data_IF_187637618286
#
_entry.id   IF_187637618286
#
_cell.length_a   1.000
_cell.length_b   1.000
_cell.length_c   1.000
_cell.angle_alpha   90.00
_cell.angle_beta   90.00
_cell.angle_gamma   90.00
#
_symmetry.space_group_name_H-M   'P 1'
#
loop_
_entity.id
_entity.type
_entity.pdbx_description
1 polymer ?
#
# COMPACT_ATOMS: atom_id res chain seq x y z
N UNK A 1 1.56 -85.56 -10.06
CA UNK A 1 0.74 -84.78 -10.87
C UNK A 1 -0.46 -84.14 -9.34
N UNK A 2 -0.62 -83.17 -9.73
CA UNK A 2 -1.75 -82.22 -8.99
C UNK A 2 -0.54 -81.66 -7.59
N UNK A 3 -0.55 -80.21 -7.43
CA UNK A 3 -1.82 -79.20 -7.58
C UNK A 3 -1.67 -78.15 -6.98
N UNK A 4 -1.89 -77.05 -7.75
CA UNK A 4 -2.04 -75.63 -6.64
C UNK A 4 -2.85 -75.30 -6.03
N UNK A 5 -2.55 -74.51 -5.05
CA UNK A 5 -3.13 -73.29 -4.62
C UNK A 5 -3.15 -72.26 -3.77
N UNK A 6 -2.56 -70.88 -4.17
CA UNK A 6 -1.85 -69.79 -3.73
C UNK A 6 -3.47 -68.85 -2.84
N UNK A 7 -3.52 -68.27 -1.76
CA UNK A 7 -4.40 -67.71 -1.52
C UNK A 7 -3.40 -66.57 -0.53
N UNK A 8 -3.61 -65.40 -1.18
CA UNK A 8 -3.36 -63.94 -0.77
C UNK A 8 -4.38 -63.24 -1.39
N UNK A 9 -5.55 -62.61 -0.57
CA UNK A 9 -6.44 -61.99 -0.86
C UNK A 9 -6.56 -60.72 0.13
N UNK A 10 -6.32 -59.56 -0.48
CA UNK A 10 -6.83 -58.23 0.33
C UNK A 10 -5.77 -57.69 1.22
N UNK A 11 -4.84 -56.68 0.64
CA UNK A 11 -4.57 -55.39 0.94
C UNK A 11 -3.95 -54.47 -0.25
N UNK A 12 -5.71 -54.06 -0.71
CA UNK A 12 -5.38 -52.85 -1.45
C UNK A 12 -7.13 -51.92 -1.41
N UNK A 13 -6.94 -51.42 -0.09
CA UNK A 13 -8.35 -50.56 0.18
C UNK A 13 -7.86 -49.72 0.93
N UNK A 14 -6.61 -48.65 0.93
CA UNK A 14 -7.16 -47.48 2.20
C UNK A 14 -5.85 -46.65 1.60
N UNK A 15 -5.51 -46.31 0.38
CA UNK A 15 -4.31 -45.29 -0.49
C UNK A 15 -5.04 -44.01 -1.42
N UNK A 16 -6.35 -43.74 -0.99
CA UNK A 16 -7.55 -43.46 -1.89
C UNK A 16 -7.89 -42.29 -0.92
N UNK A 17 -8.02 -41.35 0.42
CA UNK A 17 -8.66 -40.44 0.93
C UNK A 17 -7.57 -39.30 1.72
N UNK A 18 -6.12 -39.19 1.22
CA UNK A 18 -5.64 -38.82 1.92
C UNK A 18 -5.23 -37.19 0.76
N UNK A 19 -5.41 -37.35 -0.40
CA UNK A 19 -5.22 -36.13 -1.10
C UNK A 19 -6.50 -34.71 -1.09
N UNK A 20 -7.36 -34.87 -0.75
CA UNK A 20 -8.43 -34.06 -0.93
C UNK A 20 -8.58 -32.80 0.33
N UNK A 21 -8.04 -33.52 1.64
CA UNK A 21 -8.38 -32.07 2.45
C UNK A 21 -7.25 -31.10 2.27
N UNK A 22 -5.96 -30.84 1.31
CA UNK A 22 -4.82 -30.21 1.21
C UNK A 22 -5.72 -28.65 0.05
N UNK A 23 -6.67 -29.27 -0.89
CA UNK A 23 -6.30 -28.17 -1.58
C UNK A 23 -7.77 -27.13 -1.10
N UNK A 24 -8.49 -27.66 -0.71
CA UNK A 24 -9.60 -26.49 0.41
C UNK A 24 -8.84 -25.38 1.26
N UNK A 25 -8.09 -25.65 1.46
CA UNK A 25 -7.55 -24.75 2.72
C UNK A 25 -6.71 -23.70 1.75
N UNK A 26 -5.97 -23.80 0.62
CA UNK A 26 -5.05 -22.49 -0.01
C UNK A 26 -6.47 -21.65 -0.89
N UNK A 27 -7.55 -22.04 -1.22
CA UNK A 27 -8.64 -21.07 -1.68
C UNK A 27 -9.35 -19.93 -1.22
N UNK A 28 -8.89 -19.92 0.59
CA UNK A 28 -9.57 -18.85 1.26
C UNK A 28 -8.42 -17.60 1.32
N UNK A 29 -7.15 -17.78 0.87
CA UNK A 29 -6.44 -16.76 0.89
C UNK A 29 -6.27 -15.72 -0.43
N UNK A 30 -6.95 -16.32 -1.26
CA UNK A 30 -6.86 -15.71 -2.70
C UNK A 30 -8.15 -14.78 -3.22
N UNK A 31 -8.71 -14.28 -2.39
CA UNK A 31 -10.21 -13.73 -2.23
C UNK A 31 -9.70 -11.81 -2.84
N UNK A 32 -9.70 -11.67 -4.00
CA UNK A 32 -9.28 -10.59 -4.77
C UNK A 32 -10.19 -9.80 -3.95
N UNK A 33 -9.58 -8.43 -3.16
CA UNK A 33 -10.62 -7.54 -2.88
C UNK A 33 -11.43 -6.69 -3.84
N UNK A 34 -12.92 -6.97 -3.43
CA UNK A 34 -13.47 -6.14 -3.56
C UNK A 34 -13.81 -4.30 -4.30
N UNK A 35 -13.26 -3.97 -5.30
CA UNK A 35 -13.10 -3.10 -5.97
C UNK A 35 -14.03 -1.40 -4.67
N UNK A 36 -13.01 -1.20 -3.95
CA UNK A 36 -13.56 -0.18 -3.25
C UNK A 36 -14.25 1.02 -3.23
N UNK A 37 -15.33 1.22 -2.52
CA UNK A 37 -15.84 2.45 -2.95
C UNK A 37 -15.29 3.53 -3.13
N UNK A 38 -15.46 4.81 -3.92
CA UNK A 38 -15.24 5.86 -4.66
C UNK A 38 -14.11 6.38 -4.06
N UNK A 39 -12.51 6.83 -4.74
CA UNK A 39 -11.41 7.44 -3.97
C UNK A 39 -11.33 8.48 -3.02
N UNK A 40 -12.69 9.06 -3.28
CA UNK A 40 -13.05 10.20 -1.74
C UNK A 40 -13.62 9.52 -0.71
N UNK A 41 -13.76 8.12 -0.30
CA UNK A 41 -14.73 7.50 0.30
C UNK A 41 -14.15 7.16 1.15
N UNK A 42 -13.19 7.56 2.33
CA UNK A 42 -11.88 6.88 3.34
C UNK A 42 -13.23 5.79 3.92
N UNK A 43 -14.28 5.49 4.21
CA UNK A 43 -14.81 4.52 5.01
C UNK A 43 -15.98 6.02 6.16
N UNK A 44 -14.87 5.88 7.67
CA UNK A 44 -15.56 6.43 8.46
C UNK A 44 -15.07 7.74 8.53
N UNK A 45 -14.24 7.74 7.67
CA UNK A 45 -13.62 9.68 8.07
C UNK A 45 -13.81 10.17 6.58
N UNK A 46 -14.48 11.29 6.72
CA UNK A 46 -13.99 11.85 5.22
C UNK A 46 -13.11 13.03 4.83
N UNK A 47 -12.15 12.75 4.12
CA UNK A 47 -11.00 13.32 3.13
C UNK A 47 -11.67 14.88 3.12
N UNK A 48 -11.11 15.87 4.06
CA UNK A 48 -11.51 17.34 3.43
C UNK A 48 -10.90 17.61 2.15
N UNK A 49 -11.61 18.66 1.37
CA UNK A 49 -12.09 18.76 0.06
C UNK A 49 -11.22 18.04 -1.23
N UNK A 50 -11.42 16.80 -1.18
CA UNK A 50 -11.19 15.76 -1.28
C UNK A 50 -11.70 15.70 -2.82
N UNK A 51 -10.52 15.33 -4.15
CA UNK A 51 -10.88 15.12 -5.64
C UNK A 51 -10.17 13.73 -5.98
N UNK A 52 -11.21 13.15 -6.87
CA UNK A 52 -10.66 11.98 -7.74
C UNK A 52 -9.04 12.25 -8.44
N UNK A 53 -8.27 11.76 -8.19
CA UNK A 53 -6.98 11.62 -9.58
C UNK A 53 -6.84 10.42 -10.31
N UNK A 54 -7.67 10.43 -11.30
CA UNK A 54 -6.55 9.27 -12.11
C UNK A 54 -5.37 8.80 -12.20
N UNK A 55 -4.80 8.15 -11.98
CA UNK A 55 -3.31 7.90 -12.32
C UNK A 55 -3.35 6.98 -13.88
N UNK A 56 -2.02 6.96 -14.52
CA UNK A 56 -1.52 6.37 -15.36
C UNK A 56 -1.92 4.86 -15.69
N UNK A 57 -2.70 4.35 -16.53
CA UNK A 57 -2.63 3.02 -16.61
C UNK A 57 -1.26 2.06 -16.58
N UNK A 58 -1.25 1.31 -15.88
CA UNK A 58 -0.25 0.16 -15.61
C UNK A 58 -0.47 -1.22 -16.18
N UNK A 59 -0.07 -1.92 -17.39
CA UNK A 59 0.33 -3.06 -17.65
C UNK A 59 0.91 -4.16 -16.83
N UNK A 60 0.28 -5.38 -17.03
CA UNK A 60 0.81 -6.73 -16.56
C UNK A 60 0.60 -7.64 -17.27
N UNK A 61 1.23 -8.64 -17.31
CA UNK A 61 1.12 -9.85 -17.52
C UNK A 61 0.65 -11.31 -16.60
N UNK A 62 0.01 -11.80 -16.96
CA UNK A 62 -0.37 -12.83 -16.23
C UNK A 62 0.33 -13.52 -15.29
N UNK A 63 -0.59 -13.21 -13.73
CA UNK A 63 0.35 -13.70 -12.33
C UNK A 63 1.51 -13.03 -12.26
N UNK A 64 1.67 -11.69 -12.62
CA UNK A 64 2.49 -10.44 -12.43
C UNK A 64 2.42 -9.47 -11.07
N UNK A 65 3.49 -9.43 -10.06
CA UNK A 65 3.40 -8.69 -9.08
C UNK A 65 4.33 -7.69 -8.98
N UNK A 66 3.74 -6.35 -9.04
CA UNK A 66 5.03 -5.28 -8.35
C UNK A 66 4.48 -4.47 -8.29
N UNK A 67 5.56 -3.70 -7.28
CA UNK A 67 5.19 -2.41 -6.69
C UNK A 67 4.98 -1.28 -7.58
N UNK A 68 4.48 -0.10 -7.27
CA UNK A 68 4.16 1.23 -7.62
C UNK A 68 3.44 2.21 -6.97
N UNK A 69 4.71 3.51 -7.28
CA UNK A 69 4.33 4.58 -6.52
C UNK A 69 3.28 5.80 -7.05
N UNK A 70 1.88 5.99 -6.77
CA UNK A 70 1.11 7.00 -7.34
C UNK A 70 1.46 8.23 -6.55
N UNK A 71 0.99 9.48 -7.22
CA UNK A 71 1.06 10.89 -6.69
C UNK A 71 -0.11 11.63 -7.02
N UNK A 72 -0.31 12.33 -5.80
CA UNK A 72 -1.88 13.41 -5.61
C UNK A 72 -0.34 15.08 -6.44
N UNK A 73 -1.25 15.54 -6.85
CA UNK A 73 -0.78 16.61 -7.87
C UNK A 73 -1.40 17.79 -8.28
N UNK A 74 -1.09 18.80 -8.47
CA UNK A 74 -2.17 19.88 -8.89
C UNK A 74 -2.75 20.79 -7.65
N UNK A 75 -3.76 21.39 -8.11
CA UNK A 75 -4.20 21.90 -6.74
C UNK A 75 -4.71 21.03 -5.85
N UNK A 76 -5.19 19.61 -5.76
CA UNK A 76 -5.28 18.73 -4.07
C UNK A 76 -3.57 18.01 -4.34
N UNK A 77 -3.07 18.11 -4.13
CA UNK A 77 -1.82 17.80 -4.11
C UNK A 77 -1.21 16.61 -2.52
N UNK A 78 -2.69 16.43 -1.75
CA UNK A 78 -1.99 15.47 -0.83
C UNK A 78 -2.90 13.82 -1.03
N UNK A 79 -2.06 13.29 -0.73
CA UNK A 79 -2.54 12.05 -0.40
C UNK A 79 -2.88 11.33 1.61
N UNK A 80 -4.33 10.77 1.52
CA UNK A 80 -4.84 10.42 2.76
C UNK A 80 -4.47 9.32 2.77
N UNK A 81 -3.35 8.79 2.77
CA UNK A 81 -3.41 6.86 3.41
C UNK A 81 -3.35 6.57 4.68
N UNK A 82 -2.53 5.34 5.13
CA UNK A 82 -2.37 4.54 6.17
C UNK A 82 -1.61 5.54 7.42
N UNK A 83 -1.22 5.99 6.69
CA UNK A 83 -0.15 7.42 7.52
C UNK A 83 -1.23 8.40 8.15
N UNK A 84 -2.36 8.35 7.87
CA UNK A 84 -3.28 8.87 8.56
C UNK A 84 -4.79 8.22 9.02
N UNK A 85 -4.41 7.35 9.46
CA UNK A 85 -5.60 5.91 9.74
C UNK A 85 -6.55 6.01 8.55
N UNK A 86 -6.43 6.32 7.20
CA UNK A 86 -7.74 6.21 6.12
C UNK A 86 -6.94 5.07 5.21
N UNK A 87 -7.68 3.67 5.62
CA UNK A 87 -7.32 2.77 5.01
C UNK A 87 -8.42 2.75 3.31
N UNK A 88 -7.55 2.77 2.10
CA UNK A 88 -7.94 2.64 0.70
C UNK A 88 -8.73 3.41 0.60
N UNK A 89 -7.90 4.72 0.48
CA UNK A 89 -8.20 6.15 -0.28
C UNK A 89 -8.06 6.36 -1.86
N UNK A 90 -8.30 5.20 -2.43
CA UNK A 90 -7.87 4.80 -3.81
C UNK A 90 -8.98 3.75 -4.27
N UNK A 91 -9.48 3.83 -5.15
CA UNK A 91 -10.32 2.82 -6.47
C UNK A 91 -9.76 2.21 -7.27
N UNK A 92 -10.00 1.29 -7.96
CA UNK A 92 -9.23 0.62 -9.33
C UNK A 92 -10.44 0.02 -9.78
N UNK A 93 -9.98 0.08 -11.22
CA UNK A 93 -11.32 -0.37 -12.21
C UNK A 93 -11.07 -1.76 -12.92
N UNK A 94 -10.30 -2.42 -12.39
CA UNK A 94 -10.03 -4.18 -12.91
C UNK A 94 -10.21 -5.03 -11.79
N UNK A 95 -11.30 -6.41 -11.54
CA UNK A 95 -11.35 -6.87 -10.46
C UNK A 95 -10.45 -8.11 -10.70
N UNK A 96 -9.59 -8.17 -11.83
CA UNK A 96 -8.15 -9.29 -11.90
C UNK A 96 -7.07 -8.68 -11.00
N UNK A 97 -7.23 -7.61 -10.12
CA UNK A 97 -5.95 -7.30 -9.26
C UNK A 97 -6.31 -7.03 -7.79
N UNK A 98 -5.38 -7.82 -7.23
CA UNK A 98 -5.79 -7.12 -5.86
C UNK A 98 -4.27 -6.07 -5.94
N UNK A 99 -4.84 -5.00 -5.02
CA UNK A 99 -3.60 -3.78 -4.68
C UNK A 99 -3.51 -3.65 -3.12
N UNK A 100 -2.38 -3.79 -2.48
CA UNK A 100 -2.04 -3.83 -1.30
C UNK A 100 -1.02 -2.72 -1.26
N UNK A 101 -1.56 -1.81 -0.24
CA UNK A 101 -1.10 -0.20 -0.07
C UNK A 101 -0.25 -0.72 1.24
N UNK A 102 1.10 -0.44 0.61
CA UNK A 102 2.61 -0.33 1.72
C UNK A 102 3.19 0.60 2.52
N UNK A 103 2.06 0.06 3.14
CA UNK A 103 2.30 1.90 4.46
C UNK A 103 3.30 1.83 5.17
N UNK A 104 4.33 1.39 4.92
CA UNK A 104 5.71 1.57 5.37
C UNK A 104 6.69 2.09 4.62
N UNK A 105 5.92 2.38 3.29
CA UNK A 105 6.99 3.22 2.05
C UNK A 105 6.23 4.49 1.32
N UNK A 106 4.65 4.86 2.23
CA UNK A 106 4.12 6.39 2.21
C UNK A 106 4.91 7.42 3.10
N UNK A 107 5.79 7.30 2.59
CA UNK A 107 6.89 8.47 3.70
C UNK A 107 6.46 10.21 3.49
N UNK A 108 5.67 10.06 2.36
CA UNK A 108 5.32 11.43 2.19
C UNK A 108 4.06 11.73 2.33
N UNK A 109 3.47 13.00 1.99
CA UNK A 109 2.86 13.70 2.42
C UNK A 109 1.36 13.43 0.73
N UNK A 110 2.36 13.52 -0.01
CA UNK A 110 1.67 13.03 -1.26
C UNK A 110 1.61 11.64 -2.36
N UNK A 111 2.20 10.89 -1.67
CA UNK A 111 2.25 9.60 -2.11
C UNK A 111 1.42 8.25 -1.49
N UNK A 112 1.40 7.58 -2.99
CA UNK A 112 0.33 5.97 -2.07
C UNK A 112 1.28 5.02 -3.28
N UNK A 113 1.60 4.38 -1.85
CA UNK A 113 2.63 3.41 -2.76
C UNK A 113 1.60 1.92 -2.38
N UNK A 114 1.80 1.21 -3.63
CA UNK A 114 1.33 -0.01 -3.69
C UNK A 114 2.07 -1.66 -4.05
N UNK A 115 1.37 -2.78 -3.26
CA UNK A 115 1.86 -3.72 -4.24
C UNK A 115 0.81 -4.38 -5.27
N UNK A 116 0.86 -4.27 -6.49
CA UNK A 116 -0.39 -4.73 -7.47
C UNK A 116 -0.22 -6.31 -7.91
N UNK A 117 -1.36 -6.99 -7.70
CA UNK A 117 -0.96 -8.61 -8.90
C UNK A 117 -1.92 -8.63 -9.55
N UNK A 118 -1.28 -8.74 -10.65
CA UNK A 118 -2.89 -9.37 -11.72
C UNK A 118 -3.31 -10.84 -11.40
N UNK A 119 -4.41 -11.05 -11.29
CA UNK A 119 -4.68 -12.53 -10.88
C UNK A 119 -5.07 -13.34 -12.06
N UNK A 120 -5.15 -12.82 -13.32
CA UNK A 120 -5.96 -13.02 -14.36
C UNK A 120 -4.60 -13.82 -15.09
N UNK A 121 -5.40 -14.80 -15.82
CA UNK A 121 -4.19 -15.58 -17.16
C UNK A 121 -3.43 -14.65 -18.20
N UNK A 122 -3.80 -13.65 -18.43
CA UNK A 122 -3.75 -13.01 -19.51
C UNK A 122 -3.13 -11.36 -19.36
N UNK A 123 -2.67 -11.22 -20.15
CA UNK A 123 -2.39 -9.70 -20.15
C UNK A 123 -3.24 -8.86 -19.76
N UNK A 124 -3.08 -7.55 -18.78
CA UNK A 124 -4.43 -6.74 -18.01
C UNK A 124 -3.37 -5.58 -17.81
N UNK A 125 -4.50 -4.42 -17.78
CA UNK A 125 -4.00 -2.79 -17.41
C UNK A 125 -5.16 -2.80 -16.28
N UNK A 126 -4.26 -2.22 -15.02
CA UNK A 126 -5.30 -1.61 -14.20
C UNK A 126 -4.99 -0.17 -13.69
N UNK A 127 -6.28 0.75 -13.70
CA UNK A 127 -6.31 1.85 -13.85
C UNK A 127 -6.64 2.13 -12.10
N UNK A 128 -5.60 2.88 -11.40
CA UNK A 128 -6.13 3.48 -9.99
C UNK A 128 -6.19 4.65 -10.05
N UNK A 129 -7.19 5.42 -9.45
CA UNK A 129 -7.84 6.42 -8.94
C UNK A 129 -7.42 6.63 -7.47
N UNK A 130 -6.78 8.08 -6.92
CA UNK A 130 -6.44 8.50 -5.55
C UNK A 130 -7.71 9.38 -5.62
N UNK A 131 -8.09 9.48 -3.52
CA UNK A 131 -8.66 10.51 -3.31
C UNK A 131 -7.76 11.35 -3.21
N UNK A 132 -7.44 12.43 -3.56
CA UNK A 132 -6.51 13.27 -3.24
C UNK A 132 -7.09 15.12 -2.53
N UNK A 133 -5.75 15.63 -1.79
CA UNK A 133 -6.77 16.67 -0.46
C UNK A 133 -5.98 18.11 -1.12
N UNK A 134 -6.68 18.77 -0.88
CA UNK A 134 -5.89 20.30 -1.06
C UNK A 134 -5.43 20.46 0.46
N UNK A 135 -6.09 19.57 1.84
CA UNK A 135 -5.71 19.43 2.87
C UNK A 135 -4.15 18.22 2.93
N UNK A 136 -3.67 18.91 4.05
CA UNK A 136 -2.23 17.70 4.24
C UNK A 136 -2.78 16.88 5.40
N UNK A 137 -2.41 15.56 5.17
CA UNK A 137 -2.92 14.56 6.26
C UNK A 137 -2.54 14.83 7.27
N UNK A 138 -3.11 14.15 8.73
CA UNK A 138 -2.72 14.62 9.94
C UNK A 138 -1.09 14.30 9.93
N UNK A 139 -0.41 14.77 10.61
CA UNK A 139 1.20 14.87 10.54
C UNK A 139 2.13 15.61 9.70
N UNK A 140 1.72 15.00 8.75
CA UNK A 140 2.46 16.34 7.62
C UNK A 140 2.17 18.04 7.66
N UNK A 141 3.02 18.93 7.74
CA UNK A 141 2.36 20.39 7.85
C UNK A 141 1.90 20.73 6.46
N UNK A 142 1.02 21.47 6.66
CA UNK A 142 0.66 22.50 4.91
C UNK A 142 1.62 23.27 4.65
N UNK A 143 2.49 23.36 5.31
CA UNK A 143 3.37 24.50 4.65
C UNK A 143 4.84 24.25 3.60
N UNK A 144 4.44 22.92 3.86
CA UNK A 144 5.85 22.72 2.45
C UNK A 144 5.27 22.18 1.26
N UNK A 145 5.47 23.09 -0.10
CA UNK A 145 5.12 22.62 -0.70
C UNK A 145 6.19 22.05 -1.20
N UNK A 146 6.37 20.57 -1.13
CA UNK A 146 7.66 19.58 -1.60
C UNK A 146 7.90 20.09 -3.02
N UNK A 147 9.28 20.21 -3.17
CA UNK A 147 10.06 20.19 -4.23
C UNK A 147 11.72 19.59 -4.35
N UNK A 148 11.36 18.66 -5.24
CA UNK A 148 12.29 17.37 -5.81
C UNK A 148 12.29 16.06 -5.05
N UNK A 149 13.63 15.60 -4.82
CA UNK A 149 13.36 13.98 -4.35
C UNK A 149 13.79 14.06 -2.56
N UNK A 150 13.23 13.09 -2.47
CA UNK A 150 13.85 12.62 -0.65
C UNK A 150 15.05 12.86 -0.49
N UNK A 151 15.62 13.57 0.43
CA UNK A 151 16.85 13.43 0.64
C UNK A 151 17.48 13.14 2.41
N UNK A 152 18.24 12.55 2.87
CA UNK A 152 19.00 12.37 3.91
C UNK A 152 18.79 13.46 4.89
N UNK A 153 18.91 13.19 5.63
CA UNK A 153 18.38 14.35 7.46
C UNK A 153 19.50 15.29 6.88
N UNK A 154 20.00 16.79 6.73
CA UNK A 154 20.15 17.65 6.44
C UNK A 154 21.17 18.20 7.56
N UNK A 155 20.76 17.69 9.28
CA UNK A 155 21.17 17.75 9.90
C UNK A 155 21.16 19.45 10.34
N UNK A 156 19.77 19.95 9.94
CA UNK A 156 19.65 21.62 10.22
C UNK A 156 18.86 21.34 11.59
N UNK A 157 18.51 23.21 12.12
CA UNK A 157 17.42 23.19 13.06
C UNK A 157 16.20 22.36 13.11
N UNK A 158 16.25 21.78 14.03
CA UNK A 158 14.65 20.82 13.74
C UNK A 158 13.61 21.51 14.66
N UNK A 159 12.41 21.50 14.40
CA UNK A 159 11.48 22.33 15.17
C UNK A 159 9.90 21.48 14.85
N UNK A 160 9.01 21.80 15.47
CA UNK A 160 7.59 21.33 15.08
C UNK A 160 7.40 19.51 15.16
N UNK A 161 8.23 19.10 16.17
CA UNK A 161 8.73 17.50 16.17
C UNK A 161 6.78 16.76 17.04
N UNK A 162 6.33 15.79 15.73
CA UNK A 162 5.30 15.48 16.14
C UNK A 162 5.88 13.95 16.16
N UNK A 163 4.99 12.92 17.10
CA UNK A 163 5.23 11.67 17.48
C UNK A 163 3.88 11.10 16.56
N UNK A 164 3.69 9.99 15.56
CA UNK A 164 2.31 9.71 15.50
C UNK A 164 2.30 7.59 15.44
N UNK A 165 1.92 7.47 15.80
CA UNK A 165 1.88 5.80 16.59
C UNK A 165 0.46 5.54 16.04
N UNK A 166 0.19 4.24 15.62
CA UNK A 166 -0.62 3.45 15.43
C UNK A 166 -0.83 2.64 16.80
N UNK A 167 -2.22 2.51 17.01
CA UNK A 167 -2.55 1.25 17.83
C UNK A 167 -2.63 -0.31 16.97
N UNK A 168 -2.81 -0.01 16.12
CA UNK A 168 -2.36 -1.47 15.16
C UNK A 168 -1.58 -3.26 16.48
N UNK A 169 -1.50 -3.75 16.21
CA UNK A 169 -0.27 -4.75 16.85
C UNK A 169 0.74 -6.01 15.77
N UNK A 170 1.75 -5.08 15.72
CA UNK A 170 2.31 -4.57 16.30
C UNK A 170 2.15 -2.92 15.56
N UNK A 171 2.33 -1.96 17.03
CA UNK A 171 2.05 -0.69 16.60
C UNK A 171 2.83 0.17 15.77
N UNK A 172 2.70 0.68 14.87
CA UNK A 172 3.75 1.55 14.03
C UNK A 172 3.47 3.15 14.40
N UNK A 173 5.25 3.13 14.83
CA UNK A 173 5.03 4.94 14.96
C UNK A 173 6.14 5.32 14.38
N UNK A 174 5.72 6.97 13.51
CA UNK A 174 6.55 7.37 12.86
C UNK A 174 7.06 8.72 13.29
N UNK A 175 8.05 9.88 13.07
CA UNK A 175 7.97 11.28 13.76
C UNK A 175 8.04 11.80 12.53
N UNK A 176 7.44 13.57 12.53
CA UNK A 176 7.16 14.23 11.53
C UNK A 176 8.21 14.87 12.44
N UNK A 177 9.27 16.16 11.29
CA UNK A 177 8.99 17.54 11.98
C UNK A 177 10.05 18.59 10.86
N UNK A 178 9.90 20.09 11.39
CA UNK A 178 10.20 20.41 10.13
C UNK A 178 12.16 21.04 10.47
N UNK A 179 12.76 21.16 9.53
CA UNK A 179 13.85 21.42 9.35
C UNK A 179 14.25 23.13 8.91
N UNK A 180 14.99 23.67 9.45
CA UNK A 180 15.44 25.01 8.63
C UNK A 180 16.50 25.72 8.70
N UNK A 181 17.22 25.03 7.48
CA UNK A 181 18.20 25.64 7.64
C UNK A 181 19.53 26.89 7.47
N UNK A 182 20.66 27.04 7.24
CA UNK A 182 21.30 28.13 7.65
C UNK A 182 21.20 29.47 6.61
N UNK A 183 20.83 28.81 5.29
CA UNK A 183 20.46 29.80 4.14
C UNK A 183 19.18 29.43 4.33
N UNK A 184 18.26 29.52 4.55
CA UNK A 184 16.70 29.35 5.03
C UNK A 184 15.91 28.51 4.11
N UNK A 185 16.84 27.53 3.73
CA UNK A 185 15.98 26.49 3.35
C UNK A 185 15.62 25.90 3.92
N UNK A 186 14.01 25.20 4.09
CA UNK A 186 12.86 24.68 4.95
C UNK A 186 12.76 23.02 4.67
N UNK A 187 12.80 21.95 5.36
CA UNK A 187 12.51 20.70 5.03
C UNK A 187 11.15 20.15 5.86
N UNK A 188 10.15 19.27 5.20
CA UNK A 188 9.72 18.64 5.95
C UNK A 188 10.19 17.12 5.93
N UNK A 189 10.39 16.65 7.35
CA UNK A 189 11.49 15.68 7.84
C UNK A 189 10.20 14.30 8.37
N UNK A 190 10.75 13.52 7.68
CA UNK A 190 9.68 11.95 8.76
C UNK A 190 11.13 10.95 9.49
N UNK A 191 10.89 10.68 10.16
CA UNK A 191 11.74 9.87 11.02
C UNK A 191 11.05 7.98 11.12
N UNK A 192 11.50 7.14 10.59
CA UNK A 192 10.63 5.76 10.68
C UNK A 192 11.92 4.81 10.55
N UNK A 193 11.80 3.74 12.13
CA UNK A 193 12.62 2.65 12.10
C UNK A 193 13.90 3.31 12.10
N UNK A 194 14.28 4.24 12.68
CA UNK A 194 15.63 5.30 12.65
C UNK A 194 16.40 5.57 11.60
N UNK A 195 15.50 5.49 10.56
CA UNK A 195 15.63 5.98 9.24
C UNK A 195 15.61 7.35 9.11
N UNK A 196 15.63 8.95 9.32
CA UNK A 196 15.46 10.01 8.77
C UNK A 196 15.45 10.19 7.14
N UNK A 197 14.43 10.62 6.40
CA UNK A 197 14.18 11.12 5.22
C UNK A 197 13.58 12.40 5.15
N UNK A 198 13.87 13.33 4.21
CA UNK A 198 13.46 15.03 4.24
C UNK A 198 13.24 15.66 2.52
N UNK A 199 12.12 16.37 3.04
CA UNK A 199 11.56 16.89 1.45
C UNK A 199 12.01 18.37 1.59
N UNK A 200 12.30 19.08 0.50
CA UNK A 200 12.86 20.40 0.48
C UNK A 200 11.46 21.41 0.34
N UNK A 201 10.98 22.28 1.20
CA UNK A 201 10.20 22.90 0.57
C UNK A 201 10.29 24.18 -0.08
N UNK A 202 9.51 24.25 -0.77
CA UNK A 202 9.71 25.01 -2.31
C UNK A 202 8.90 26.42 -1.44
N UNK A 203 9.76 27.74 -1.62
CA UNK A 203 9.50 28.66 -1.06
C UNK A 203 8.13 29.20 -2.15
#
# INVERSE_FOLDING_TARGET
MSGAAVRAAGTRAMRAARGLAAALLLGALLHPAAARADACDGGATTIPSCQPQVQAPVAYTGWETQGWAYYCTGDHPYYWGASSYILGNFSSNNSCFSVAEDVFAENQANKFDATLTNWCLNDQSIVITLGCSQQPPPGFPATCNITGDPVGDPGCTTTNITNHCSSTNPPVCFQTSSETCGDGTSYSCTTDLAVTWCFKCGS
#
